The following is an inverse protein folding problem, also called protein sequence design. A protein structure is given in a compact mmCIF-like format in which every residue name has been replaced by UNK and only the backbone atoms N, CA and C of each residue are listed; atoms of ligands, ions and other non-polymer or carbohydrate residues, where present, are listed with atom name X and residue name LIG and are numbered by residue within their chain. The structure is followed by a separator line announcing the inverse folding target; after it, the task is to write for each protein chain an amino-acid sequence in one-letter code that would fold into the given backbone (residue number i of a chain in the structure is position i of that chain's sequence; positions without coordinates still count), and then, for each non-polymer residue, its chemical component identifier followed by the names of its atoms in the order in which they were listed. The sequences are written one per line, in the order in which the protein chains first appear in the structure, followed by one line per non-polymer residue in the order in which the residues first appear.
data_IF_279579226314
#
_entry.id   IF_279579226314
#
_cell.length_a   1.000
_cell.length_b   1.000
_cell.length_c   1.000
_cell.angle_alpha   90.00
_cell.angle_beta   90.00
_cell.angle_gamma   90.00
#
_symmetry.space_group_name_H-M   'P 1'
#
loop_
_entity.id
_entity.type
_entity.pdbx_description
1 polymer ?
#
# COMPACT_ATOMS: atom_id res chain seq x y z
N UNK A 1 -40.62 30.26 -33.85
CA UNK A 1 -39.70 28.99 -33.30
C UNK A 1 -37.96 28.92 -32.37
N UNK A 2 -37.62 29.49 -31.78
CA UNK A 2 -36.40 29.61 -31.06
C UNK A 2 -35.23 28.91 -31.53
N UNK A 3 -34.18 29.98 -31.93
CA UNK A 3 -33.33 29.46 -31.74
C UNK A 3 -32.15 30.00 -30.89
N UNK A 4 -31.84 29.13 -29.76
CA UNK A 4 -30.99 28.95 -28.89
C UNK A 4 -29.40 28.94 -29.67
N UNK A 5 -28.90 30.27 -29.27
CA UNK A 5 -27.33 29.97 -29.09
C UNK A 5 -26.90 29.43 -28.00
N UNK A 6 -26.27 28.79 -27.87
CA UNK A 6 -25.57 27.77 -26.41
C UNK A 6 -24.77 28.46 -27.00
N UNK A 7 -24.17 29.55 -26.19
CA UNK A 7 -22.38 30.48 -25.61
C UNK A 7 -21.71 28.96 -25.15
N UNK A 8 -21.36 28.40 -25.26
CA UNK A 8 -20.46 27.46 -24.37
C UNK A 8 -18.61 28.36 -24.18
N UNK A 9 -18.58 28.79 -23.12
CA UNK A 9 -17.42 29.38 -22.81
C UNK A 9 -16.04 28.54 -22.16
N UNK A 10 -15.61 28.73 -23.77
CA UNK A 10 -13.95 28.16 -23.87
C UNK A 10 -12.82 28.80 -23.43
N UNK A 11 -13.38 29.73 -22.15
CA UNK A 11 -12.32 30.35 -21.50
C UNK A 11 -11.33 30.14 -19.90
N UNK A 12 -11.43 28.51 -20.00
CA UNK A 12 -11.14 27.67 -19.12
C UNK A 12 -9.16 27.28 -18.96
N UNK A 13 -9.16 26.78 -20.63
CA UNK A 13 -7.92 25.92 -20.97
C UNK A 13 -7.14 27.24 -21.71
N UNK A 14 -7.41 28.15 -21.66
CA UNK A 14 -5.80 29.36 -22.61
C UNK A 14 -5.56 29.89 -21.24
N UNK A 15 -6.37 30.15 -20.13
CA UNK A 15 -5.50 30.85 -19.13
C UNK A 15 -4.74 30.17 -18.20
N UNK A 16 -4.75 28.81 -18.36
CA UNK A 16 -4.19 28.18 -17.57
C UNK A 16 -2.83 27.66 -18.05
N UNK A 17 -3.01 27.78 -19.76
CA UNK A 17 -1.55 27.09 -20.57
C UNK A 17 -0.63 28.63 -20.39
N UNK A 18 -1.19 29.80 -20.65
CA UNK A 18 -0.65 31.38 -20.33
C UNK A 18 -0.33 31.38 -18.92
N UNK A 19 -0.68 31.06 -18.48
CA UNK A 19 0.02 31.32 -16.92
C UNK A 19 1.40 30.16 -16.49
N UNK A 20 1.16 28.89 -17.25
CA UNK A 20 1.98 27.84 -17.52
C UNK A 20 3.40 28.25 -18.47
N UNK A 21 3.48 28.38 -18.98
CA UNK A 21 4.15 29.26 -20.11
C UNK A 21 5.14 30.47 -19.32
N UNK A 22 4.67 31.26 -18.46
CA UNK A 22 5.45 32.35 -17.56
C UNK A 22 5.88 31.96 -16.35
N UNK A 23 5.60 30.60 -16.19
CA UNK A 23 6.20 30.13 -15.07
C UNK A 23 7.40 28.66 -15.40
N UNK A 24 7.49 28.63 -16.67
CA UNK A 24 8.30 27.57 -17.21
C UNK A 24 9.73 27.43 -16.94
N UNK A 25 10.30 28.58 -16.15
CA UNK A 25 11.95 29.07 -16.08
C UNK A 25 12.15 28.26 -14.19
N UNK A 26 10.84 27.77 -13.74
CA UNK A 26 10.48 27.26 -12.75
C UNK A 26 10.29 26.13 -12.25
N UNK A 27 10.23 25.36 -13.54
CA UNK A 27 10.51 23.68 -14.09
C UNK A 27 11.16 23.12 -13.15
N UNK A 28 10.80 22.14 -11.91
CA UNK A 28 11.68 21.25 -11.27
C UNK A 28 12.25 22.37 -9.97
N UNK A 29 11.78 23.01 -9.87
CA UNK A 29 12.02 24.12 -7.94
C UNK A 29 12.10 23.42 -6.94
N UNK A 30 12.55 23.00 -6.36
CA UNK A 30 12.30 21.95 -5.18
C UNK A 30 12.68 22.88 -3.84
N UNK A 31 12.52 22.56 -2.75
CA UNK A 31 12.99 22.91 -1.43
C UNK A 31 13.05 21.49 -0.88
N UNK A 32 14.45 21.35 0.05
CA UNK A 32 14.24 19.95 0.28
C UNK A 32 14.39 20.12 2.33
N UNK A 33 13.84 19.40 2.66
CA UNK A 33 14.12 18.99 4.61
C UNK A 33 15.10 19.76 5.42
N UNK A 34 15.12 19.25 6.13
CA UNK A 34 16.75 18.94 7.06
C UNK A 34 17.35 18.13 6.94
N UNK A 35 16.84 17.07 6.10
CA UNK A 35 17.60 15.81 5.95
C UNK A 35 18.57 15.57 4.47
N UNK A 36 17.84 16.94 3.63
CA UNK A 36 18.18 16.69 1.80
C UNK A 36 17.43 16.08 0.97
N UNK A 37 16.08 15.89 1.66
CA UNK A 37 15.22 15.04 0.97
C UNK A 37 13.84 16.26 0.41
N UNK A 38 13.38 16.13 -0.54
CA UNK A 38 12.91 17.08 -1.17
C UNK A 38 11.30 16.98 -0.68
N UNK A 39 11.13 18.03 -0.14
CA UNK A 39 10.15 18.50 0.52
C UNK A 39 8.58 18.65 0.06
N UNK A 40 9.20 19.90 -0.98
CA UNK A 40 8.10 20.63 -2.34
C UNK A 40 8.72 20.56 -3.09
N UNK A 41 8.10 20.21 -4.46
CA UNK A 41 9.11 20.19 -5.54
C UNK A 41 8.00 21.06 -6.87
N UNK A 42 8.26 22.14 -7.42
CA UNK A 42 7.31 22.57 -8.40
C UNK A 42 7.20 21.98 -9.86
N UNK A 43 6.19 21.88 -10.52
CA UNK A 43 5.79 21.50 -11.85
C UNK A 43 5.15 22.86 -12.55
N UNK A 44 5.80 23.29 -13.57
CA UNK A 44 4.78 24.59 -14.40
C UNK A 44 4.78 24.22 -15.70
N UNK A 45 5.25 22.91 -16.20
CA UNK A 45 5.35 22.41 -17.60
C UNK A 45 3.65 22.37 -18.24
N UNK A 46 2.80 22.92 -18.96
CA UNK A 46 1.66 23.18 -18.96
C UNK A 46 0.38 23.47 -17.97
N UNK A 47 1.14 23.14 -16.71
CA UNK A 47 0.07 23.50 -15.75
C UNK A 47 1.04 23.73 -14.49
N UNK A 48 0.39 24.51 -13.12
CA UNK A 48 1.18 24.70 -12.08
C UNK A 48 0.73 23.44 -11.05
N UNK A 49 1.56 22.73 -10.89
CA UNK A 49 1.04 21.54 -9.93
C UNK A 49 2.04 21.27 -8.57
N UNK A 50 1.89 21.40 -7.53
CA UNK A 50 2.93 21.39 -6.47
C UNK A 50 3.04 19.80 -5.77
N UNK A 51 4.26 18.77 -6.13
CA UNK A 51 4.64 18.01 -5.75
C UNK A 51 5.13 18.08 -4.40
N UNK A 52 4.60 17.54 -3.41
CA UNK A 52 4.31 17.38 -1.82
C UNK A 52 4.91 15.96 -1.46
N UNK A 53 5.91 16.37 -0.69
CA UNK A 53 6.39 14.89 -0.36
C UNK A 53 6.61 14.53 1.49
N UNK A 54 5.78 13.79 1.94
CA UNK A 54 5.26 13.55 3.01
C UNK A 54 5.07 12.26 3.74
N UNK A 55 6.01 12.35 5.12
CA UNK A 55 6.45 11.18 5.31
C UNK A 55 5.32 11.16 6.55
N UNK A 56 4.20 10.13 6.14
CA UNK A 56 2.83 9.45 7.20
C UNK A 56 3.46 8.89 7.70
N UNK A 57 4.12 8.53 8.57
CA UNK A 57 4.22 7.38 10.01
C UNK A 57 4.76 6.97 8.88
N UNK A 58 5.62 6.42 8.36
CA UNK A 58 6.51 5.56 7.75
C UNK A 58 8.16 6.04 7.21
N UNK A 59 9.37 5.43 6.99
CA UNK A 59 10.31 5.99 6.56
C UNK A 59 10.21 6.80 5.30
N UNK A 60 9.71 6.27 4.36
CA UNK A 60 9.41 6.14 2.88
C UNK A 60 8.34 7.55 2.67
N UNK A 61 8.83 8.84 1.63
CA UNK A 61 7.84 10.12 1.12
C UNK A 61 6.82 9.01 0.90
N UNK A 62 5.73 9.15 0.81
CA UNK A 62 4.23 9.80 0.00
C UNK A 62 4.09 11.25 -0.90
N UNK A 63 4.35 11.06 -2.01
CA UNK A 63 3.52 12.00 -2.99
C UNK A 63 2.70 12.67 -3.20
N UNK A 64 2.24 13.41 -2.38
CA UNK A 64 0.94 14.30 -3.04
C UNK A 64 1.13 15.17 -4.15
N UNK A 65 -0.12 15.15 -4.96
CA UNK A 65 0.04 16.24 -6.09
C UNK A 65 -1.18 17.14 -5.81
N UNK A 66 -0.36 18.69 -6.05
CA UNK A 66 -1.82 19.62 -5.75
C UNK A 66 -1.41 20.72 -7.40
N UNK A 67 -2.46 20.48 -8.21
CA UNK A 67 -2.91 21.15 -8.93
C UNK A 67 -3.27 22.62 -8.47
N UNK A 68 -2.79 23.98 -8.87
CA UNK A 68 -3.15 24.84 -8.82
C UNK A 68 -3.52 25.99 -9.89
N UNK A 69 -4.16 26.77 -9.85
CA UNK A 69 -4.64 28.02 -10.71
C UNK A 69 -4.02 29.19 -9.90
N UNK A 70 -3.23 30.03 -10.36
CA UNK A 70 -2.61 31.13 -10.09
C UNK A 70 -3.01 32.19 -10.28
N UNK A 71 -3.75 33.30 -9.89
CA UNK A 71 -3.51 34.45 -9.75
C UNK A 71 -2.61 35.36 -10.35
N UNK A 72 -2.23 35.84 -11.33
CA UNK A 72 -1.23 36.74 -11.38
C UNK A 72 -1.31 38.35 -10.51
N UNK A 73 -0.17 38.35 -9.13
CA UNK A 73 -0.37 39.98 -8.63
C UNK A 73 0.47 41.00 -9.28
N UNK A 74 0.22 41.60 -8.81
CA UNK A 74 1.78 43.19 -8.74
C UNK A 74 3.23 42.21 -9.44
N UNK A 75 3.64 42.27 -10.03
CA UNK A 75 5.26 42.22 -10.06
C UNK A 75 5.63 40.82 -10.18
N UNK A 76 6.84 39.93 -9.31
CA UNK A 76 7.03 38.59 -9.23
C UNK A 76 6.07 37.89 -8.18
N UNK A 77 5.05 38.58 -7.65
CA UNK A 77 4.16 37.28 -6.86
C UNK A 77 2.93 36.82 -7.48
N UNK A 78 2.15 36.04 -7.35
CA UNK A 78 1.50 35.25 -7.92
C UNK A 78 0.19 34.74 -6.55
N UNK A 79 -0.75 34.69 -6.34
CA UNK A 79 -1.79 34.29 -5.37
C UNK A 79 -2.40 32.68 -6.03
N UNK A 80 -2.52 31.63 -4.96
CA UNK A 80 -3.02 30.87 -5.67
C UNK A 80 -4.70 30.61 -5.60
N UNK A 81 -5.50 31.04 -6.60
CA UNK A 81 -6.95 31.37 -6.43
C UNK A 81 -7.42 30.30 -6.12
N UNK A 82 -6.66 28.32 -6.58
CA UNK A 82 -7.90 27.32 -6.48
C UNK A 82 -6.51 26.43 -6.23
N UNK A 83 -7.23 25.70 -5.18
CA UNK A 83 -6.10 24.52 -4.90
C UNK A 83 -7.00 22.55 -5.34
N UNK A 84 -6.39 22.07 -6.02
CA UNK A 84 -7.31 20.98 -6.37
C UNK A 84 -6.30 19.67 -6.30
N UNK A 85 -6.83 18.38 -5.06
CA UNK A 85 -6.07 17.65 -4.47
C UNK A 85 -5.26 16.26 -5.84
N UNK A 86 -4.89 15.08 -5.71
CA UNK A 86 -4.87 14.42 -6.70
C UNK A 86 -5.99 13.42 -6.54
N UNK A 87 -6.88 13.82 -5.49
CA UNK A 87 -8.83 12.91 -5.82
C UNK A 87 -9.51 13.57 -6.67
N UNK A 88 -9.32 14.88 -7.17
CA UNK A 88 -9.88 16.40 -7.44
C UNK A 88 -10.98 17.11 -6.24
N UNK A 89 -10.21 16.66 -5.37
CA UNK A 89 -11.10 17.65 -4.72
C UNK A 89 -10.61 19.77 -4.12
N UNK A 90 -11.69 19.76 -4.19
CA UNK A 90 -11.23 21.72 -3.73
C UNK A 90 -11.33 22.04 -2.65
N UNK A 91 -9.69 21.88 -2.50
CA UNK A 91 -8.79 22.54 -1.39
C UNK A 91 -9.00 24.00 -0.77
N UNK A 92 -9.38 24.80 -1.66
CA UNK A 92 -9.06 26.10 -2.02
C UNK A 92 -9.45 26.57 -0.18
N UNK A 93 -10.91 26.35 0.05
CA UNK A 93 -10.98 26.79 1.78
C UNK A 93 -9.99 26.49 2.49
N UNK A 94 -9.54 25.59 2.77
CA UNK A 94 -8.35 24.98 3.62
C UNK A 94 -6.70 25.35 4.04
N UNK A 95 -6.64 27.09 2.74
CA UNK A 95 -5.78 28.04 2.86
C UNK A 95 -6.04 29.30 3.19
N UNK A 96 -6.26 29.72 4.61
CA UNK A 96 -5.50 31.14 4.04
C UNK A 96 -5.15 32.38 3.73
N UNK A 97 -4.06 31.28 3.51
CA UNK A 97 -2.85 32.21 2.68
C UNK A 97 -2.14 31.36 1.66
N UNK A 98 -2.12 31.29 0.63
CA UNK A 98 -0.75 30.37 -0.28
C UNK A 98 -0.34 31.35 -1.89
N UNK A 99 0.60 31.86 -1.28
CA UNK A 99 1.31 32.99 -2.65
C UNK A 99 2.51 32.22 -3.14
N UNK A 100 3.09 32.21 -3.81
CA UNK A 100 4.34 32.74 -4.73
C UNK A 100 5.31 33.94 -5.29
N UNK A 101 6.36 34.11 -4.36
CA UNK A 101 7.27 34.90 -5.09
C UNK A 101 8.48 34.76 -5.69
N UNK A 102 8.22 34.97 -7.48
CA UNK A 102 9.45 34.19 -8.15
C UNK A 102 10.34 35.34 -8.71
N UNK A 103 11.92 34.85 -8.14
CA UNK A 103 12.60 35.60 -8.23
C UNK A 103 13.77 34.56 -9.35
N UNK A 104 14.78 35.59 -9.78
CA UNK A 104 15.58 34.90 -10.85
C UNK A 104 16.28 33.77 -10.40
N UNK A 105 16.57 33.43 -9.52
CA UNK A 105 17.69 32.44 -8.33
C UNK A 105 16.94 31.52 -7.83
N UNK A 106 15.38 31.76 -7.51
CA UNK A 106 14.54 31.13 -5.92
C UNK A 106 13.16 31.43 -6.40
N UNK A 107 12.29 30.47 -6.24
CA UNK A 107 10.75 30.63 -5.27
C UNK A 107 10.45 30.93 -3.94
N UNK A 108 9.83 31.77 -3.44
CA UNK A 108 9.27 31.86 -2.12
C UNK A 108 8.12 30.94 -2.22
N UNK A 109 7.48 30.15 -1.14
CA UNK A 109 6.17 30.11 -1.44
C UNK A 109 5.61 29.94 0.31
N UNK A 110 4.66 30.68 0.29
CA UNK A 110 4.26 31.04 1.85
C UNK A 110 2.80 30.21 2.27
N UNK A 111 2.46 30.09 2.65
CA UNK A 111 1.37 29.10 2.83
C UNK A 111 1.03 28.99 4.37
N UNK A 112 -0.37 29.62 4.48
CA UNK A 112 -1.01 29.44 5.82
C UNK A 112 -2.25 28.73 5.96
N UNK A 113 -2.33 27.73 6.62
CA UNK A 113 -3.47 26.71 6.51
C UNK A 113 -4.91 27.06 7.34
N UNK A 114 -6.09 26.89 7.05
CA UNK A 114 -6.91 26.65 8.09
C UNK A 114 -7.26 25.19 8.85
N UNK A 115 -6.96 25.28 9.89
CA UNK A 115 -6.48 23.97 10.75
C UNK A 115 -7.89 23.54 11.03
N UNK A 116 -8.90 23.75 11.01
CA UNK A 116 -10.44 23.75 10.98
C UNK A 116 -10.98 23.01 10.00
N UNK A 117 -10.64 23.42 9.04
CA UNK A 117 -10.83 22.42 7.75
C UNK A 117 -9.90 21.31 7.07
N UNK A 118 -8.85 21.62 7.19
CA UNK A 118 -7.80 20.57 7.17
C UNK A 118 -6.83 20.47 8.07
N UNK A 119 -7.17 19.19 8.93
CA UNK A 119 -6.48 18.66 9.52
C UNK A 119 -5.35 17.89 9.36
N UNK A 120 -4.54 17.68 10.12
CA UNK A 120 -2.67 17.37 9.76
C UNK A 120 -1.74 17.87 9.81
N UNK A 121 -0.57 17.91 9.31
CA UNK A 121 0.46 18.65 9.29
C UNK A 121 1.70 17.90 8.65
N UNK A 122 2.74 18.00 9.26
CA UNK A 122 4.23 17.34 8.80
C UNK A 122 4.22 16.47 7.71
N UNK A 123 3.47 15.63 8.38
CA UNK A 123 3.30 14.02 7.96
C UNK A 123 2.08 13.50 7.17
N UNK A 124 1.33 14.78 6.92
CA UNK A 124 0.16 14.11 5.97
C UNK A 124 -0.39 15.09 5.23
N UNK A 125 -0.07 16.06 5.78
CA UNK A 125 -0.35 17.51 4.46
C UNK A 125 0.55 18.86 4.63
N UNK A 126 0.84 19.76 3.96
CA UNK A 126 1.13 21.14 3.31
C UNK A 126 1.15 22.01 4.60
N UNK A 127 2.45 22.33 4.87
CA UNK A 127 2.53 22.85 6.52
C UNK A 127 1.95 24.45 6.54
N UNK A 128 2.00 25.12 7.22
CA UNK A 128 2.01 26.72 7.54
C UNK A 128 2.87 27.00 7.61
N UNK A 129 3.83 27.58 6.89
CA UNK A 129 5.22 28.11 6.65
C UNK A 129 5.29 28.89 5.71
N UNK A 130 7.24 29.43 5.62
CA UNK A 130 7.37 30.11 4.14
C UNK A 130 8.85 29.12 3.64
N UNK A 131 8.79 28.41 2.59
CA UNK A 131 9.56 27.92 2.07
C UNK A 131 10.26 28.24 0.71
N UNK A 132 11.61 28.11 0.87
CA UNK A 132 12.48 28.76 -0.77
C UNK A 132 12.87 27.08 -1.13
N UNK A 133 12.35 27.33 -2.63
CA UNK A 133 12.40 26.61 -3.58
C UNK A 133 13.79 26.91 -4.43
N UNK A 134 14.61 26.30 -4.84
CA UNK A 134 15.66 26.93 -6.13
C UNK A 134 15.67 25.59 -6.69
N UNK A 135 16.54 25.75 -7.58
CA UNK A 135 16.84 24.97 -9.23
C UNK A 135 16.91 23.57 -8.09
N UNK A 136 16.81 22.56 -8.91
CA UNK A 136 17.24 21.09 -8.46
C UNK A 136 17.28 20.31 -9.67
N UNK A 137 18.10 18.97 -9.61
CA UNK A 137 17.95 17.65 -10.22
C UNK A 137 16.68 17.16 -10.40
N UNK A 138 15.58 18.03 -9.21
CA UNK A 138 14.83 16.81 -8.94
C UNK A 138 13.48 16.87 -10.19
N UNK A 139 13.16 16.16 -11.51
CA UNK A 139 12.22 16.13 -12.02
C UNK A 139 10.97 15.74 -11.90
N UNK A 140 9.47 15.78 -12.04
CA UNK A 140 8.36 15.40 -11.76
C UNK A 140 7.90 14.03 -12.33
N UNK A 141 8.12 13.47 -11.62
CA UNK A 141 7.94 11.89 -11.72
C UNK A 141 9.31 11.07 -11.59
N UNK A 142 10.07 11.60 -11.39
CA UNK A 142 11.49 11.10 -10.48
C UNK A 142 11.47 10.91 -9.36
N UNK A 143 11.46 9.58 -8.77
CA UNK A 143 12.09 9.39 -7.11
C UNK A 143 13.27 10.20 -6.93
N UNK A 144 12.65 10.72 -5.60
CA UNK A 144 14.03 11.47 -5.17
C UNK A 144 15.05 10.84 -4.82
N UNK A 145 16.20 11.18 -5.60
CA UNK A 145 17.63 11.47 -5.52
C UNK A 145 18.32 10.85 -4.25
N UNK A 146 18.04 9.39 -4.04
CA UNK A 146 18.46 9.38 -2.75
C UNK A 146 18.30 7.78 -2.53
N UNK A 147 17.52 6.87 -3.53
CA UNK A 147 17.52 5.52 -3.29
C UNK A 147 18.34 4.82 -4.49
N UNK A 148 18.32 3.64 -4.37
CA UNK A 148 18.40 2.77 -5.57
C UNK A 148 17.86 1.87 -5.33
N UNK A 149 16.55 2.08 -6.25
CA UNK A 149 15.60 1.13 -6.53
C UNK A 149 15.68 -0.13 -6.64
N UNK A 150 15.49 -0.82 -5.13
CA UNK A 150 15.01 -1.85 -5.17
C UNK A 150 13.37 -1.59 -5.81
N UNK A 151 12.96 -2.24 -6.56
CA UNK A 151 11.33 -2.63 -6.91
C UNK A 151 10.79 -3.47 -5.73
N UNK A 152 10.11 -2.58 -5.16
CA UNK A 152 9.03 -3.68 -4.46
C UNK A 152 8.50 -3.39 -5.07
N UNK A 153 8.05 -5.12 -5.32
CA UNK A 153 6.38 -5.39 -5.74
C UNK A 153 5.50 -5.30 -4.82
N UNK A 154 4.98 -4.10 -4.47
CA UNK A 154 3.69 -3.51 -3.65
C UNK A 154 2.46 -2.38 -4.26
N UNK A 155 1.72 -2.71 -4.53
CA UNK A 155 0.56 -3.76 -3.97
C UNK A 155 -0.77 -3.88 -4.60
N UNK A 156 -0.40 -5.01 -4.74
CA UNK A 156 -2.10 -5.58 -4.73
C UNK A 156 -2.44 -5.98 -3.25
N UNK A 157 -3.95 -6.16 -2.81
CA UNK A 157 -4.34 -6.29 -1.60
C UNK A 157 -3.91 -7.70 -1.20
N UNK A 158 -3.29 -7.64 0.28
CA UNK A 158 -3.03 -8.57 1.08
C UNK A 158 -4.33 -9.53 1.28
N UNK A 159 -4.27 -11.26 1.24
CA UNK A 159 -5.32 -11.81 1.77
C UNK A 159 -5.86 -11.58 2.95
N UNK A 160 -6.34 -11.89 3.15
CA UNK A 160 -6.85 -11.47 5.13
C UNK A 160 -6.51 -12.26 6.46
N UNK A 161 -6.06 -13.82 5.89
CA UNK A 161 -5.00 -13.97 6.62
C UNK A 161 -3.76 -14.26 6.49
N UNK A 162 -3.22 -13.19 5.67
CA UNK A 162 -1.82 -12.77 5.70
C UNK A 162 -2.16 -11.30 6.42
N UNK A 163 -2.97 -10.57 6.47
CA UNK A 163 -3.31 -9.28 7.69
C UNK A 163 -3.46 -10.04 8.88
N UNK A 164 -4.01 -10.90 9.05
CA UNK A 164 -3.93 -11.45 10.27
C UNK A 164 -2.48 -12.33 10.85
N UNK A 165 -1.86 -12.53 9.91
CA UNK A 165 -0.38 -12.92 10.10
C UNK A 165 0.33 -12.01 10.70
N UNK A 166 0.04 -10.83 9.65
CA UNK A 166 0.91 -9.88 10.39
C UNK A 166 0.30 -9.12 11.13
N UNK A 167 -0.55 -9.10 11.88
CA UNK A 167 -0.96 -8.95 12.98
C UNK A 167 -0.88 -9.26 14.33
N UNK A 168 -0.41 -10.69 14.07
CA UNK A 168 0.24 -11.93 15.04
C UNK A 168 1.36 -10.90 15.32
N UNK A 169 2.33 -11.01 14.31
CA UNK A 169 3.82 -10.67 14.53
C UNK A 169 4.47 -9.11 14.68
N UNK A 170 3.14 -8.33 14.62
CA UNK A 170 2.98 -6.89 14.87
C UNK A 170 2.91 -6.80 16.69
N UNK A 171 2.00 -7.37 16.97
CA UNK A 171 1.59 -7.20 18.26
C UNK A 171 3.02 -8.17 18.88
N UNK A 172 3.47 -9.42 18.50
CA UNK A 172 4.24 -10.37 19.12
C UNK A 172 5.44 -9.40 19.58
N UNK A 173 6.12 -8.81 18.49
CA UNK A 173 6.94 -7.60 18.56
C UNK A 173 7.01 -6.49 19.82
N UNK A 174 5.77 -6.17 20.17
CA UNK A 174 5.14 -5.14 21.04
C UNK A 174 4.88 -5.55 22.35
N UNK A 175 4.83 -6.90 22.42
CA UNK A 175 4.25 -7.49 23.53
C UNK A 175 5.37 -8.61 24.04
N UNK A 176 6.21 -9.15 23.57
CA UNK A 176 6.66 -10.45 23.40
C UNK A 176 6.22 -11.44 23.46
N UNK A 177 4.82 -11.89 22.80
CA UNK A 177 3.57 -13.11 23.17
C UNK A 177 2.61 -13.03 21.94
N UNK A 178 2.99 -14.23 21.46
CA UNK A 178 1.96 -14.79 20.31
C UNK A 178 1.07 -14.61 21.00
N UNK A 179 0.01 -14.27 20.16
CA UNK A 179 -1.25 -14.50 20.21
C UNK A 179 -2.08 -15.94 20.31
N UNK A 180 -2.24 -17.00 20.55
CA UNK A 180 -2.70 -18.45 20.44
C UNK A 180 -3.80 -18.08 19.43
N UNK A 181 -4.88 -17.48 19.45
CA UNK A 181 -6.20 -17.19 18.81
C UNK A 181 -6.65 -16.07 18.36
N UNK A 182 -6.86 -15.94 17.21
CA UNK A 182 -7.40 -15.26 16.34
C UNK A 182 -8.95 -15.00 15.57
N UNK A 183 -9.38 -13.68 15.37
CA UNK A 183 -10.80 -13.85 14.68
C UNK A 183 -10.74 -12.86 13.90
N UNK A 184 -11.61 -12.75 12.68
CA UNK A 184 -10.92 -11.77 11.89
C UNK A 184 -12.52 -11.53 11.24
N UNK A 185 -13.10 -10.63 11.22
CA UNK A 185 -14.48 -9.77 10.72
C UNK A 185 -14.07 -8.80 9.35
N UNK A 186 -14.57 -9.21 8.24
CA UNK A 186 -14.76 -8.42 7.03
C UNK A 186 -15.76 -7.42 7.22
N UNK A 187 -15.55 -6.29 7.14
CA UNK A 187 -16.47 -5.02 7.80
C UNK A 187 -17.11 -4.77 6.69
N UNK A 188 -16.61 -4.83 5.55
CA UNK A 188 -17.57 -4.75 4.15
C UNK A 188 -17.65 -3.36 3.25
N UNK A 189 -16.74 -2.62 4.17
CA UNK A 189 -16.57 -1.45 3.78
C UNK A 189 -14.95 -1.21 3.11
N UNK A 190 -14.34 -2.34 2.63
CA UNK A 190 -12.85 -2.52 2.78
C UNK A 190 -11.40 -2.87 4.05
N UNK A 191 -12.46 -2.61 4.82
CA UNK A 191 -11.27 -3.33 6.12
C UNK A 191 -11.84 -4.19 6.84
N UNK A 192 -10.64 -4.88 7.13
CA UNK A 192 -11.00 -5.76 8.12
C UNK A 192 -10.64 -5.53 9.95
N UNK A 193 -11.40 -6.32 10.47
CA UNK A 193 -11.40 -6.36 11.97
C UNK A 193 -10.73 -7.57 12.71
N UNK A 194 -9.73 -7.05 13.05
CA UNK A 194 -8.78 -8.63 13.58
C UNK A 194 -8.56 -8.37 14.83
N UNK A 195 -9.21 -9.43 15.71
CA UNK A 195 -8.91 -9.95 17.03
C UNK A 195 -8.03 -11.01 17.14
N UNK A 196 -7.14 -10.55 18.36
CA UNK A 196 -6.29 -11.34 19.20
C UNK A 196 -6.24 -11.80 20.25
N UNK A 197 -6.19 -12.92 20.97
CA UNK A 197 -6.50 -13.54 22.14
C UNK A 197 -5.66 -14.10 22.64
N UNK A 198 -5.38 -14.00 23.66
CA UNK A 198 -4.87 -14.73 24.75
C UNK A 198 -5.91 -15.60 25.61
N UNK A 199 -5.00 -17.36 25.86
CA UNK A 199 -5.62 -17.92 26.61
C UNK A 199 -5.16 -18.36 27.70
N UNK A 200 -6.66 -17.49 28.71
CA UNK A 200 -6.06 -17.03 30.31
C UNK A 200 -6.53 -18.70 30.78
N UNK A 201 -5.86 -19.05 32.19
CA UNK A 201 -5.90 -20.23 32.04
C UNK A 201 -6.90 -19.58 33.93
N UNK A 202 -8.18 -20.08 34.22
CA UNK A 202 -8.91 -19.96 35.22
C UNK A 202 -8.31 -21.00 36.66
N UNK A 203 -8.16 -21.96 35.80
CA UNK A 203 -7.89 -23.50 36.66
C UNK A 203 -7.40 -24.68 36.09
N UNK A 204 -6.92 -25.54 36.43
CA UNK A 204 -6.38 -26.83 35.86
C UNK A 204 -7.14 -27.36 35.10
N UNK A 205 -8.25 -27.40 34.74
CA UNK A 205 -9.21 -27.51 34.00
C UNK A 205 -9.86 -26.48 32.81
N UNK A 206 -10.21 -25.52 33.34
CA UNK A 206 -11.00 -23.93 32.93
C UNK A 206 -9.94 -23.47 32.35
N UNK A 207 -10.23 -22.63 31.12
CA UNK A 207 -9.88 -21.84 30.26
C UNK A 207 -10.38 -20.51 29.96
N UNK A 208 -10.44 -19.59 29.77
CA UNK A 208 -11.21 -18.38 28.64
C UNK A 208 -9.99 -17.59 27.88
N UNK A 209 -10.61 -16.96 26.83
CA UNK A 209 -10.08 -16.17 25.80
C UNK A 209 -9.66 -14.40 26.60
N UNK A 210 -8.94 -14.56 26.64
CA UNK A 210 -8.54 -12.92 27.06
C UNK A 210 -8.20 -11.61 25.86
N UNK A 211 -8.92 -10.73 25.62
CA UNK A 211 -8.19 -9.96 24.52
C UNK A 211 -7.26 -9.26 24.73
N UNK A 212 -6.20 -9.46 23.70
CA UNK A 212 -4.95 -8.93 23.41
C UNK A 212 -4.63 -8.09 22.76
N UNK A 213 -5.46 -7.57 21.13
CA UNK A 213 -4.72 -6.58 20.99
C UNK A 213 -6.22 -6.95 19.78
N UNK A 214 -7.04 -5.80 19.47
CA UNK A 214 -8.16 -5.67 18.25
C UNK A 214 -7.58 -4.32 17.50
N UNK A 215 -7.50 -4.48 15.67
CA UNK A 215 -7.44 -3.91 14.89
C UNK A 215 -7.90 -3.76 13.98
N UNK A 216 -8.22 -2.42 13.33
CA UNK A 216 -9.27 -2.52 11.96
C UNK A 216 -8.23 -1.92 11.05
N UNK A 217 -8.12 -2.51 10.03
CA UNK A 217 -7.12 -2.60 9.01
C UNK A 217 -7.51 -2.49 7.90
N UNK A 218 -7.34 -1.77 6.11
CA UNK A 218 -7.46 -2.27 5.03
C UNK A 218 -6.88 -3.03 4.57
N UNK A 219 -6.88 -3.43 2.91
CA UNK A 219 -6.47 -4.06 3.03
C UNK A 219 -4.77 -4.48 2.56
N UNK A 220 -4.56 -3.19 2.93
CA UNK A 220 -2.49 -3.51 2.76
C UNK A 220 -2.46 -3.14 4.24
N UNK A 221 -3.24 -3.20 5.29
CA UNK A 221 -2.61 -3.38 6.95
C UNK A 221 -2.25 -1.76 7.31
N UNK A 222 -2.85 -1.50 6.81
CA UNK A 222 -3.29 -0.24 7.40
C UNK A 222 -4.14 0.59 8.07
N UNK A 223 -4.33 0.82 9.52
CA UNK A 223 -5.58 1.37 9.90
C UNK A 223 -5.14 1.65 11.75
N UNK A 224 -6.02 1.21 12.88
CA UNK A 224 -6.07 1.62 13.84
C UNK A 224 -5.81 0.63 14.67
N UNK A 225 -5.37 0.69 16.06
CA UNK A 225 -5.81 0.07 17.14
C UNK A 225 -6.90 0.45 18.05
N UNK A 226 -8.03 -0.42 18.10
CA UNK A 226 -8.99 -0.47 18.56
C UNK A 226 -9.07 -0.04 19.56
N UNK A 227 -8.11 -0.47 20.71
CA UNK A 227 -8.16 -0.42 22.22
C UNK A 227 -7.43 0.63 22.46
N UNK A 228 -6.50 0.90 22.08
CA UNK A 228 -6.02 2.52 22.25
C UNK A 228 -6.35 3.69 21.45
N UNK A 229 -6.13 3.58 20.41
CA UNK A 229 -7.21 4.39 19.20
C UNK A 229 -5.75 5.16 17.97
N UNK A 230 -4.28 4.24 18.35
CA UNK A 230 -3.39 4.66 17.62
C UNK A 230 -3.53 4.30 16.14
N UNK A 231 -2.47 4.98 15.46
CA UNK A 231 -2.43 4.14 14.29
C UNK A 231 -1.62 3.09 13.88
N UNK A 232 -1.89 2.48 13.15
CA UNK A 232 -0.97 1.07 12.88
C UNK A 232 -1.34 0.68 11.49
N UNK A 233 0.62 0.24 11.12
CA UNK A 233 0.85 0.01 9.87
C UNK A 233 1.63 -1.49 10.33
N UNK A 234 0.64 -2.38 9.88
CA UNK A 234 1.23 -4.20 9.69
C UNK A 234 2.29 -4.14 9.24
N UNK A 235 3.56 -4.62 10.12
CA UNK A 235 4.68 -5.29 8.92
C UNK A 235 4.51 -5.85 7.65
N UNK A 236 4.95 -5.75 6.71
CA UNK A 236 5.08 -6.66 5.94
C UNK A 236 6.33 -7.44 5.90
N UNK A 237 5.83 -8.99 5.80
CA UNK A 237 6.29 -10.01 5.42
C UNK A 237 6.39 -10.95 4.72
N UNK A 238 7.68 -11.70 4.44
CA UNK A 238 8.09 -12.50 3.41
C UNK A 238 6.68 -13.46 3.61
N UNK A 239 7.17 -14.73 2.30
CA UNK A 239 5.91 -15.69 2.31
C UNK A 239 6.38 -16.95 3.33
N UNK A 240 7.64 -17.00 4.03
CA UNK A 240 8.13 -17.80 4.87
C UNK A 240 7.41 -17.29 6.04
N UNK A 241 8.20 -15.97 6.87
CA UNK A 241 7.70 -15.02 7.56
C UNK A 241 5.89 -15.38 7.77
N UNK A 242 5.10 -15.34 6.97
CA UNK A 242 3.86 -15.22 7.07
C UNK A 242 3.27 -16.22 7.26
N UNK A 243 3.69 -17.50 6.66
CA UNK A 243 3.74 -19.21 6.85
C UNK A 243 3.82 -19.58 8.12
N UNK A 244 5.09 -18.49 8.95
CA UNK A 244 5.15 -18.32 10.91
C UNK A 244 4.02 -18.16 11.20
N UNK A 245 3.51 -17.50 11.31
CA UNK A 245 2.17 -16.74 11.57
C UNK A 245 1.04 -17.07 11.25
N UNK A 246 0.84 -17.76 10.66
CA UNK A 246 -0.17 -18.65 9.86
C UNK A 246 -1.15 -19.29 11.10
N UNK A 247 -0.36 -19.97 11.43
CA UNK A 247 -1.09 -20.68 12.62
C UNK A 247 -1.48 -22.09 12.21
N UNK A 248 -1.90 -23.18 12.57
CA UNK A 248 -2.33 -24.75 12.14
C UNK A 248 -3.44 -24.61 10.98
N UNK A 249 -3.21 -25.28 10.01
CA UNK A 249 -4.43 -25.21 8.82
C UNK A 249 -5.12 -26.44 9.61
N UNK A 250 -6.11 -26.68 9.11
CA UNK A 250 -7.45 -27.87 9.28
C UNK A 250 -7.64 -28.63 8.28
N UNK A 251 -7.36 -27.98 6.90
CA UNK A 251 -7.30 -28.61 5.20
C UNK A 251 -6.16 -27.81 4.99
N UNK A 252 -6.39 -28.86 3.21
CA UNK A 252 -5.86 -28.24 2.71
C UNK A 252 -6.57 -29.01 1.11
N UNK A 253 -6.59 -28.09 0.31
CA UNK A 253 -7.25 -28.13 -0.82
C UNK A 253 -5.87 -27.52 -2.05
N UNK A 254 -5.64 -28.88 -2.84
CA UNK A 254 -4.81 -28.80 -4.16
C UNK A 254 -5.07 -28.80 -5.82
N UNK A 255 -5.00 -27.99 -6.23
CA UNK A 255 -5.57 -27.80 -7.70
C UNK A 255 -4.61 -27.69 -8.49
N UNK A 256 -4.50 -28.68 -9.56
CA UNK A 256 -4.15 -28.89 -10.59
C UNK A 256 -4.66 -28.04 -12.07
N UNK A 257 -4.06 -27.38 -12.16
CA UNK A 257 -5.21 -26.57 -13.89
C UNK A 257 -3.84 -26.65 -15.16
N UNK A 258 -3.97 -28.19 -15.42
CA UNK A 258 -3.23 -28.09 -16.73
C UNK A 258 -4.23 -28.70 -17.76
N UNK A 259 -3.85 -29.62 -18.72
CA UNK A 259 -4.76 -30.24 -19.78
C UNK A 259 -6.42 -30.18 -19.28
N UNK A 260 -6.94 -30.42 -17.97
CA UNK A 260 -7.76 -30.53 -17.09
C UNK A 260 -7.85 -29.99 -15.77
N UNK A 261 -8.42 -29.64 -15.25
CA UNK A 261 -8.86 -29.13 -14.02
C UNK A 261 -9.04 -30.08 -12.91
N UNK A 262 -8.05 -30.31 -12.21
CA UNK A 262 -8.23 -31.49 -11.01
C UNK A 262 -8.42 -31.05 -9.77
N UNK A 263 -8.95 -31.11 -8.79
CA UNK A 263 -8.73 -30.64 -7.07
C UNK A 263 -8.86 -32.47 -6.32
N UNK A 264 -8.07 -31.90 -5.52
CA UNK A 264 -7.64 -32.81 -4.20
C UNK A 264 -8.22 -31.85 -2.85
N UNK A 265 -8.75 -33.19 -1.69
CA UNK A 265 -8.39 -32.38 -0.19
C UNK A 265 -7.31 -33.97 0.38
N UNK A 266 -6.41 -33.37 0.53
CA UNK A 266 -6.01 -33.84 1.48
C UNK A 266 -6.18 -34.14 2.64
N UNK A 267 -6.31 -35.31 3.30
CA UNK A 267 -6.97 -35.51 4.64
C UNK A 267 -5.85 -35.65 6.23
N UNK A 268 -4.43 -36.35 5.41
CA UNK A 268 -3.68 -36.31 6.24
C UNK A 268 -3.33 -35.06 7.07
N UNK A 269 -3.64 -34.55 8.51
CA UNK A 269 -2.84 -33.40 9.24
C UNK A 269 -1.45 -33.40 9.23
N UNK A 270 -0.70 -34.77 9.19
CA UNK A 270 0.97 -34.71 9.04
C UNK A 270 0.78 -34.04 7.49
N UNK A 271 0.52 -34.62 6.37
CA UNK A 271 0.42 -34.07 4.71
C UNK A 271 0.21 -32.52 4.52
N UNK A 272 -0.39 -32.28 5.53
CA UNK A 272 -0.84 -31.09 5.38
C UNK A 272 0.06 -29.97 6.27
N UNK A 273 1.10 -30.29 7.49
CA UNK A 273 1.49 -29.61 8.35
C UNK A 273 2.92 -29.82 7.89
N UNK A 274 3.13 -31.17 7.13
CA UNK A 274 4.80 -30.98 6.12
C UNK A 274 4.65 -29.88 4.81
N UNK A 275 3.27 -30.07 4.26
CA UNK A 275 3.13 -29.10 3.09
C UNK A 275 3.85 -27.61 3.61
N UNK A 276 3.06 -27.11 4.57
CA UNK A 276 3.25 -25.78 5.53
C UNK A 276 4.40 -25.42 5.56
N UNK A 277 4.98 -26.39 6.06
CA UNK A 277 6.58 -26.24 6.62
C UNK A 277 7.46 -26.65 5.29
N UNK A 278 7.22 -27.10 3.98
CA UNK A 278 7.58 -27.06 2.87
C UNK A 278 7.32 -25.79 2.35
N UNK A 279 6.24 -24.71 2.03
CA UNK A 279 6.52 -23.71 2.19
C UNK A 279 6.88 -22.57 2.87
N UNK A 280 7.28 -22.78 3.96
CA UNK A 280 7.99 -21.83 5.28
C UNK A 280 9.37 -21.66 4.13
N UNK A 281 9.76 -23.16 3.49
CA UNK A 281 11.27 -22.91 3.40
C UNK A 281 11.29 -22.65 2.25
N UNK A 282 10.10 -22.53 1.25
CA UNK A 282 10.39 -21.77 -0.41
C UNK A 282 11.30 -20.74 -0.51
N UNK A 283 12.41 -21.19 -1.08
CA UNK A 283 12.67 -19.04 -1.83
C UNK A 283 12.48 -18.66 -2.85
N UNK A 284 12.05 -17.44 -2.59
CA UNK A 284 11.17 -16.55 -3.92
C UNK A 284 12.51 -15.94 -4.21
N UNK A 285 12.54 -16.09 -5.59
CA UNK A 285 13.91 -15.41 -6.34
C UNK A 285 13.39 -14.25 -7.22
N UNK A 286 13.92 -13.89 -7.86
CA UNK A 286 13.76 -12.79 -8.81
C UNK A 286 12.58 -12.93 -10.02
N UNK A 287 11.87 -11.83 -9.98
CA UNK A 287 10.55 -11.48 -10.93
C UNK A 287 10.59 -12.30 -12.05
N UNK A 288 10.22 -12.93 -12.59
CA UNK A 288 10.17 -13.50 -14.13
C UNK A 288 8.98 -13.58 -14.98
N UNK A 289 9.23 -13.03 -16.07
CA UNK A 289 8.26 -13.70 -17.61
C UNK A 289 7.76 -15.06 -17.83
N UNK A 290 8.80 -15.67 -17.66
CA UNK A 290 8.43 -17.01 -17.61
C UNK A 290 7.21 -17.85 -17.33
N UNK A 291 6.25 -18.13 -17.86
CA UNK A 291 5.11 -18.82 -18.15
C UNK A 291 4.66 -19.76 -19.00
N UNK A 292 3.81 -20.64 -18.03
CA UNK A 292 3.20 -22.06 -18.95
C UNK A 292 1.97 -22.36 -17.94
N UNK A 293 1.32 -21.36 -19.27
CA UNK A 293 -1.00 -21.59 -19.13
C UNK A 293 -1.44 -22.78 -18.70
N UNK A 294 -0.44 -24.03 -19.26
CA UNK A 294 -0.95 -25.63 -18.83
C UNK A 294 -0.20 -25.99 -17.75
N UNK A 295 0.03 -25.23 -16.62
CA UNK A 295 1.05 -25.98 -15.50
C UNK A 295 0.43 -24.97 -14.27
N UNK A 296 -0.80 -25.10 -13.94
CA UNK A 296 -1.04 -24.00 -13.36
C UNK A 296 -1.28 -25.43 -11.78
N UNK A 297 -0.33 -24.47 -10.81
CA UNK A 297 -0.96 -25.23 -9.69
C UNK A 297 -1.27 -24.24 -8.31
N UNK A 298 -2.59 -24.92 -7.49
CA UNK A 298 -2.86 -23.91 -6.10
C UNK A 298 -3.02 -25.07 -5.15
N UNK A 299 -2.24 -23.93 -3.84
CA UNK A 299 -2.79 -25.00 -2.73
C UNK A 299 -4.00 -23.68 -2.17
N UNK A 300 -4.79 -23.89 -1.38
CA UNK A 300 -5.43 -23.52 -0.52
C UNK A 300 -5.97 -24.25 1.30
N UNK A 301 -4.91 -23.31 1.94
CA UNK A 301 -4.49 -23.74 3.45
C UNK A 301 -6.13 -23.25 4.04
N UNK A 302 -7.09 -23.98 4.61
CA UNK A 302 -8.25 -23.53 5.43
C UNK A 302 -7.81 -23.75 6.60
N UNK A 303 -7.95 -22.73 7.49
CA UNK A 303 -8.17 -22.50 8.92
C UNK A 303 -8.92 -23.17 9.57
N UNK A 304 -8.97 -22.83 11.29
CA UNK A 304 -10.10 -23.56 12.01
C UNK A 304 -11.33 -22.51 12.13
N UNK A 305 -11.18 -21.23 11.74
CA UNK A 305 -11.87 -20.09 11.69
C UNK A 305 -12.58 -20.07 10.44
N UNK A 306 -12.39 -21.09 9.48
CA UNK A 306 -12.90 -20.46 8.27
C UNK A 306 -12.15 -19.80 6.93
N UNK A 307 -11.34 -19.15 7.66
CA UNK A 307 -10.63 -18.46 6.95
C UNK A 307 -9.35 -19.17 6.13
N UNK A 308 -9.20 -18.73 4.58
CA UNK A 308 -7.89 -19.07 4.23
C UNK A 308 -6.82 -18.33 3.32
N UNK A 309 -5.72 -18.86 3.06
CA UNK A 309 -4.69 -18.63 2.35
C UNK A 309 -4.36 -19.69 1.37
N UNK A 310 -4.22 -19.28 0.15
CA UNK A 310 -4.20 -19.48 -1.51
C UNK A 310 -2.85 -18.71 -1.87
N UNK A 311 -2.47 -20.06 -2.31
CA UNK A 311 -1.13 -19.83 -3.08
C UNK A 311 -0.89 -20.54 -4.59
N UNK A 312 -0.89 -19.31 -5.48
CA UNK A 312 -1.07 -19.69 -6.62
C UNK A 312 0.22 -20.19 -7.44
N UNK A 313 0.88 -20.93 -8.49
CA UNK A 313 1.79 -20.96 -9.12
C UNK A 313 1.78 -21.82 -10.85
N UNK A 314 2.31 -21.04 -11.33
CA UNK A 314 2.37 -21.10 -13.03
C UNK A 314 3.94 -21.86 -13.81
N UNK A 315 3.94 -23.04 -13.54
CA UNK A 315 5.70 -23.52 -13.59
C UNK A 315 5.77 -23.87 -13.26
N UNK A 316 5.27 -23.86 -11.41
CA UNK A 316 6.35 -24.01 -10.33
C UNK A 316 6.68 -22.26 -9.86
N UNK A 317 6.97 -21.39 -10.56
CA UNK A 317 6.92 -19.97 -10.01
C UNK A 317 5.73 -19.62 -9.23
N UNK A 318 5.81 -19.00 -8.17
CA UNK A 318 4.82 -17.86 -7.60
C UNK A 318 4.04 -17.30 -7.74
N UNK A 319 2.77 -16.70 -8.59
CA UNK A 319 2.32 -15.90 -8.95
C UNK A 319 1.84 -15.11 -7.74
N UNK A 320 2.20 -13.84 -7.32
CA UNK A 320 1.69 -13.14 -6.44
C UNK A 320 1.39 -11.42 -7.35
N UNK A 321 0.35 -10.83 -7.26
CA UNK A 321 0.02 -9.33 -7.44
C UNK A 321 -0.23 -9.31 -9.33
N UNK A 322 -0.21 -10.20 -10.09
CA UNK A 322 -0.34 -10.20 -11.27
C UNK A 322 1.01 -10.68 -11.82
N UNK A 323 2.25 -10.69 -11.32
CA UNK A 323 3.34 -10.74 -11.51
C UNK A 323 3.72 -12.36 -10.63
N UNK A 324 5.00 -12.91 -11.55
CA UNK A 324 5.92 -13.99 -11.47
C UNK A 324 6.51 -14.10 -10.59
N UNK A 325 7.45 -14.89 -9.66
CA UNK A 325 8.78 -15.06 -9.19
C UNK A 325 9.02 -16.60 -8.83
N UNK A 326 10.85 -16.42 -9.63
CA UNK A 326 10.79 -18.28 -9.58
C UNK A 326 11.16 -18.32 -7.69
N UNK A 327 10.51 -20.03 -8.01
CA UNK A 327 10.88 -20.38 -6.95
C UNK A 327 11.99 -22.00 -6.32
N UNK A 328 12.56 -21.42 -5.59
CA UNK A 328 13.28 -22.86 -5.67
C UNK A 328 12.76 -23.34 -3.89
N UNK A 329 12.82 -24.91 -4.87
CA UNK A 329 11.88 -25.80 -3.36
C UNK A 329 10.52 -26.06 -3.49
N UNK A 330 10.00 -25.75 -4.74
CA UNK A 330 8.38 -25.80 -5.19
C UNK A 330 8.21 -27.70 -5.35
N UNK A 331 9.25 -28.48 -6.07
CA UNK A 331 9.38 -29.53 -6.55
C UNK A 331 9.01 -30.38 -5.31
N UNK A 332 9.84 -29.73 -4.15
CA UNK A 332 9.48 -30.91 -2.97
C UNK A 332 7.98 -30.67 -2.35
N UNK A 333 7.40 -29.61 -2.73
CA UNK A 333 5.79 -29.68 -2.16
C UNK A 333 5.10 -30.43 -3.38
N UNK A 334 5.71 -30.22 -4.38
CA UNK A 334 5.03 -31.11 -5.65
C UNK A 334 5.08 -32.26 -5.38
N UNK A 335 6.26 -32.78 -5.00
CA UNK A 335 6.90 -34.10 -4.62
C UNK A 335 5.69 -35.02 -3.39
N UNK A 336 5.74 -34.20 -2.20
CA UNK A 336 5.08 -34.71 -1.11
C UNK A 336 3.29 -34.74 -1.48
N UNK A 337 2.85 -33.54 -2.53
CA UNK A 337 1.53 -33.94 -2.90
C UNK A 337 1.37 -35.48 -3.65
N UNK A 338 2.54 -35.11 -4.73
CA UNK A 338 2.09 -36.87 -5.33
C UNK A 338 1.93 -37.70 -4.98
N UNK A 339 3.25 -37.93 -3.74
CA UNK A 339 2.98 -39.00 -2.79
C UNK A 339 2.26 -39.67 -1.75
N UNK A 340 0.80 -38.15 -1.75
CA UNK A 340 -0.21 -38.77 -0.80
C UNK A 340 -1.63 -39.36 -2.12
N UNK A 341 -0.97 -38.12 -3.32
CA UNK A 341 -1.98 -38.50 -4.32
C UNK A 341 -2.26 -39.07 -5.55
N UNK A 342 -0.94 -39.53 -5.53
CA UNK A 342 -0.34 -41.28 -6.75
C UNK A 342 -2.13 -42.14 -7.10
N UNK A 343 -2.90 -42.36 -5.55
CA UNK A 343 -3.61 -43.49 -5.83
C UNK A 343 -5.18 -43.05 -6.24
N UNK A 344 -4.86 -41.46 -6.03
CA UNK A 344 -5.85 -40.49 -6.70
C UNK A 344 -5.86 -40.02 -7.80
N UNK A 345 -4.83 -40.17 -8.93
CA UNK A 345 -4.80 -40.00 -10.53
C UNK A 345 -3.86 -38.62 -10.59
N UNK A 346 -3.19 -37.89 -9.38
CA UNK A 346 -1.91 -37.38 -9.40
C UNK A 346 -0.85 -37.30 -10.40
N UNK A 347 -0.65 -36.79 -11.22
CA UNK A 347 0.26 -37.94 -12.26
C UNK A 347 1.79 -36.55 -12.34
#
# INVERSE_FOLDING_TARGET
MALLLAAVMLWGCSAQKEAADTYEAYQGYACQDGSGHIKYGLETENRIRLHCFFQSGSPEYTEDIYELKLLPGKGEKASVEQVIDGQGVDLTASFRKFNFSFYPDRVVMEVERDTDLLAGGASDNLETGEYTLTASDWKPGSAPAGEKQAETDSLAPWQDRELVAMARAYYQKEANFLAPETECVDNGDGTLTIHLYEVVQDDEETSHTGTSAWYTVDAYGKGKDDVFGNEVKLPELSLAELAEYMGTPSKLTYIQDAEAHREWEPTDGAVIAECLQAVKKLEIGEKTDERASDAGDTLIFTFADGSTWRLEFEAGNLRRNERYYKTEGWDRIRLLLKDELEGEGML
#
